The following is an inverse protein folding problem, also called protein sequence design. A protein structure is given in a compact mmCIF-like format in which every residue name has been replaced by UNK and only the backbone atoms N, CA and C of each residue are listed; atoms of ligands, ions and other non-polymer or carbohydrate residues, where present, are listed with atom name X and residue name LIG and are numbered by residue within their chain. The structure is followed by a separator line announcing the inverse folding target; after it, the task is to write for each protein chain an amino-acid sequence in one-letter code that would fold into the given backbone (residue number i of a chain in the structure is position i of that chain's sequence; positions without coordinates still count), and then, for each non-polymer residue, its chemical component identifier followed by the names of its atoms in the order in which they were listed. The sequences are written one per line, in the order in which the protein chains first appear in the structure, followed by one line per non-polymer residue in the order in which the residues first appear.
data_IF_315426549975
#
_entry.id   IF_315426549975
#
_cell.length_a   1.000
_cell.length_b   1.000
_cell.length_c   1.000
_cell.angle_alpha   90.00
_cell.angle_beta   90.00
_cell.angle_gamma   90.00
#
_symmetry.space_group_name_H-M   'P 1'
#
loop_
_entity.id
_entity.type
_entity.pdbx_description
1 polymer ?
#
# COMPACT_ATOMS: atom_id res chain seq x y z
N UNK A 1 37.18 -26.07 -5.45
CA UNK A 1 36.91 -24.64 -4.16
C UNK A 1 35.86 -24.10 -4.54
N UNK A 2 34.49 -23.85 -4.18
CA UNK A 2 33.68 -23.72 -4.07
C UNK A 2 33.23 -22.38 -3.33
N UNK A 3 33.69 -21.46 -3.03
CA UNK A 3 33.47 -20.56 -2.38
C UNK A 3 31.85 -20.33 -2.31
N UNK A 4 30.94 -20.60 -0.71
CA UNK A 4 29.73 -20.32 -0.65
C UNK A 4 29.88 -18.48 -0.26
N UNK A 5 28.68 -18.16 -0.65
CA UNK A 5 28.49 -16.66 -0.64
C UNK A 5 27.77 -16.88 0.87
N UNK A 6 28.30 -16.21 1.73
CA UNK A 6 27.56 -15.93 3.07
C UNK A 6 26.94 -14.84 3.12
N UNK A 7 25.46 -14.46 2.78
CA UNK A 7 25.07 -13.12 3.14
C UNK A 7 23.26 -13.03 2.57
N UNK A 8 23.16 -13.42 1.61
CA UNK A 8 21.29 -13.39 1.56
C UNK A 8 20.80 -13.72 3.30
N UNK A 9 19.91 -12.75 3.85
CA UNK A 9 18.91 -13.56 4.45
C UNK A 9 17.82 -14.46 3.39
N UNK A 10 17.93 -15.90 3.88
CA UNK A 10 17.15 -16.46 3.27
C UNK A 10 15.74 -15.97 4.10
N UNK A 11 14.51 -15.60 2.59
CA UNK A 11 13.55 -14.99 2.82
C UNK A 11 12.94 -16.51 3.63
N UNK A 12 12.14 -16.20 5.03
CA UNK A 12 11.43 -17.37 5.55
C UNK A 12 10.48 -18.17 4.91
N UNK A 13 10.71 -19.30 4.99
CA UNK A 13 9.95 -20.22 3.56
C UNK A 13 8.40 -20.63 4.17
N UNK A 14 8.64 -20.40 5.90
CA UNK A 14 7.30 -20.54 6.41
C UNK A 14 6.82 -19.29 7.40
N UNK A 15 6.71 -18.27 6.41
CA UNK A 15 5.36 -17.34 7.32
C UNK A 15 4.26 -17.44 6.46
N UNK A 16 3.23 -17.75 7.95
CA UNK A 16 1.64 -17.26 7.91
C UNK A 16 1.38 -15.58 7.85
N UNK A 17 0.88 -15.20 6.65
CA UNK A 17 0.48 -13.86 6.53
C UNK A 17 -0.82 -14.04 6.56
N UNK A 18 -1.23 -13.17 7.45
CA UNK A 18 -2.76 -12.32 8.13
C UNK A 18 -2.86 -11.17 7.03
N UNK A 19 -4.48 -10.63 6.57
CA UNK A 19 -4.24 -9.49 6.48
C UNK A 19 -5.68 -9.03 7.01
N UNK A 20 -5.51 -8.18 7.64
CA UNK A 20 -6.74 -7.03 8.68
C UNK A 20 -6.77 -5.62 8.41
N UNK A 21 -7.96 -5.69 8.23
CA UNK A 21 -8.84 -4.06 7.80
C UNK A 21 -9.11 -3.42 9.16
N UNK A 22 -8.59 -3.94 10.66
CA UNK A 22 -8.77 -2.95 11.99
C UNK A 22 -7.61 -2.13 11.81
N UNK A 23 -8.22 -0.52 12.32
CA UNK A 23 -7.27 0.11 12.12
C UNK A 23 -6.46 0.10 13.56
N UNK A 24 -6.58 -0.48 14.93
CA UNK A 24 -6.00 -0.53 15.98
C UNK A 24 -4.67 -1.41 15.77
N UNK A 25 -4.70 -2.43 14.41
CA UNK A 25 -3.54 -3.00 14.49
C UNK A 25 -2.42 -2.71 13.86
N UNK A 26 -2.46 -1.47 13.13
CA UNK A 26 -1.53 -0.66 12.01
C UNK A 26 -0.32 0.02 13.02
N UNK A 27 0.55 -0.80 12.69
CA UNK A 27 2.17 0.12 13.29
C UNK A 27 2.17 1.32 11.88
N UNK A 28 1.69 2.61 12.51
CA UNK A 28 2.20 4.06 12.17
C UNK A 28 3.49 3.76 11.54
N UNK A 29 4.54 3.60 12.58
CA UNK A 29 5.71 3.53 12.54
C UNK A 29 6.74 3.07 11.10
N UNK A 30 6.22 1.59 10.90
CA UNK A 30 6.30 0.86 10.13
C UNK A 30 6.04 1.79 8.71
N UNK A 31 4.85 1.96 8.74
CA UNK A 31 3.91 2.54 7.23
C UNK A 31 4.64 3.98 7.32
N UNK A 32 4.53 4.65 8.10
CA UNK A 32 5.57 6.05 7.88
C UNK A 32 6.99 5.73 7.20
N UNK A 33 7.68 4.93 7.64
CA UNK A 33 9.18 4.46 7.14
C UNK A 33 9.16 3.80 5.78
N UNK A 34 8.12 3.10 5.34
CA UNK A 34 7.84 2.44 4.17
C UNK A 34 7.96 3.75 3.08
N UNK A 35 6.31 4.46 3.51
CA UNK A 35 6.00 5.21 2.23
C UNK A 35 6.91 6.46 2.58
N UNK A 36 7.09 6.81 3.06
CA UNK A 36 8.07 7.99 2.64
C UNK A 36 9.75 8.02 2.49
N UNK A 37 10.32 6.85 2.57
CA UNK A 37 11.64 6.37 1.98
C UNK A 37 11.67 5.15 1.33
N UNK A 38 11.35 4.60 0.96
CA UNK A 38 11.12 3.26 0.00
C UNK A 38 9.94 3.40 -1.28
N UNK A 39 9.02 4.84 -1.17
CA UNK A 39 8.15 4.84 -2.19
C UNK A 39 8.40 6.12 -3.02
N UNK A 40 8.39 6.26 -4.34
CA UNK A 40 8.58 7.56 -4.97
C UNK A 40 7.34 8.26 -4.88
N UNK A 41 5.81 7.43 -5.05
CA UNK A 41 4.90 8.53 -5.10
C UNK A 41 4.44 8.98 -3.57
N UNK A 42 5.30 8.62 -2.73
CA UNK A 42 4.99 9.42 -1.20
C UNK A 42 5.98 9.39 -0.20
N UNK A 43 7.37 9.89 -0.92
CA UNK A 43 8.98 10.22 -0.78
C UNK A 43 8.34 11.58 0.20
N UNK A 44 9.19 11.64 1.18
CA UNK A 44 9.34 12.30 2.54
C UNK A 44 7.68 13.06 3.31
N UNK A 45 6.68 12.00 2.80
CA UNK A 45 5.34 12.49 3.62
C UNK A 45 5.67 12.75 4.70
N UNK A 46 5.15 13.64 5.15
CA UNK A 46 5.11 14.19 6.80
C UNK A 46 4.49 13.00 7.60
N UNK A 47 4.44 12.71 8.60
CA UNK A 47 3.87 12.25 9.45
C UNK A 47 2.66 12.14 9.66
N UNK A 48 2.21 13.34 10.42
CA UNK A 48 1.19 14.13 10.76
C UNK A 48 -0.15 14.15 9.27
N UNK A 49 0.15 13.95 7.93
CA UNK A 49 -0.40 14.05 7.12
C UNK A 49 -0.59 12.89 6.81
N UNK A 50 0.76 11.56 6.77
CA UNK A 50 0.03 10.38 6.82
C UNK A 50 -1.00 9.75 7.80
N UNK A 51 -1.12 10.40 9.10
CA UNK A 51 -1.94 9.79 10.08
C UNK A 51 -3.47 10.34 9.77
N UNK A 52 -3.26 11.54 9.09
CA UNK A 52 -5.03 12.58 8.71
C UNK A 52 -5.19 11.23 7.75
N UNK A 53 -4.64 10.90 6.84
CA UNK A 53 -4.71 10.05 5.24
C UNK A 53 -5.44 8.92 5.87
N UNK A 54 -4.16 8.22 6.50
CA UNK A 54 -4.88 7.07 7.47
C UNK A 54 -6.41 6.62 8.15
N UNK A 55 -6.48 7.89 9.04
CA UNK A 55 -7.65 7.86 9.96
C UNK A 55 -8.78 8.50 9.23
N UNK A 56 -8.93 8.59 7.60
CA UNK A 56 -9.72 9.02 6.78
C UNK A 56 -9.86 7.77 6.17
N UNK A 57 -9.82 6.68 5.80
CA UNK A 57 -9.21 5.90 4.70
C UNK A 57 -9.86 4.70 5.24
N UNK A 58 -10.22 3.64 4.72
CA UNK A 58 -10.72 2.33 4.68
C UNK A 58 -8.84 1.59 4.68
N UNK A 59 -8.33 0.90 5.69
CA UNK A 59 -6.35 0.66 5.59
C UNK A 59 -6.94 -0.70 5.84
N UNK A 60 -5.74 -1.58 5.09
CA UNK A 60 -5.32 -2.96 4.74
C UNK A 60 -3.66 -3.19 5.33
N UNK A 61 -4.06 -3.73 5.99
CA UNK A 61 -2.20 -4.22 6.80
C UNK A 61 -1.97 -5.93 6.88
N UNK A 62 -1.22 -6.07 6.19
CA UNK A 62 -0.48 -7.50 6.13
C UNK A 62 0.33 -7.91 7.05
N UNK A 63 0.35 -8.91 7.94
CA UNK A 63 1.04 -9.19 8.76
C UNK A 63 1.64 -10.55 8.87
N UNK A 64 2.66 -10.98 9.10
CA UNK A 64 3.82 -12.04 8.99
C UNK A 64 4.17 -12.55 10.61
N UNK A 65 3.62 -14.16 10.36
CA UNK A 65 4.19 -14.51 11.94
C UNK A 65 5.01 -15.99 11.49
N UNK A 66 6.09 -15.69 12.06
CA UNK A 66 7.03 -17.22 11.98
C UNK A 66 6.47 -18.57 12.37
N UNK A 67 6.52 -19.30 11.62
CA UNK A 67 6.13 -20.60 11.96
C UNK A 67 6.53 -21.39 13.15
N UNK A 68 7.91 -20.69 13.73
CA UNK A 68 8.50 -21.74 14.67
C UNK A 68 7.97 -20.85 15.98
N UNK A 69 7.16 -19.86 15.25
CA UNK A 69 6.42 -18.99 16.76
C UNK A 69 6.96 -17.53 16.37
N UNK A 70 6.26 -16.63 17.27
CA UNK A 70 6.64 -14.84 17.55
C UNK A 70 5.32 -14.36 17.12
N UNK A 71 5.51 -12.84 17.48
CA UNK A 71 4.41 -12.14 17.49
C UNK A 71 4.63 -11.39 15.70
N UNK A 72 3.39 -11.52 15.24
CA UNK A 72 2.28 -11.13 14.14
C UNK A 72 3.71 -9.45 13.97
N UNK A 73 4.26 -9.01 12.66
CA UNK A 73 5.02 -8.32 12.67
C UNK A 73 3.62 -7.41 11.15
N UNK A 74 3.80 -6.49 11.04
CA UNK A 74 3.02 -5.71 9.93
C UNK A 74 4.30 -6.33 8.52
N UNK A 75 4.05 -6.36 7.75
CA UNK A 75 5.14 -6.57 6.42
C UNK A 75 4.51 -6.12 4.73
N UNK A 76 3.25 -5.73 5.22
CA UNK A 76 2.25 -4.76 3.93
C UNK A 76 1.39 -3.81 4.46
N UNK A 77 0.61 -2.87 3.37
CA UNK A 77 -0.10 -2.08 3.65
C UNK A 77 -0.88 -1.91 2.15
N UNK A 78 -1.88 -1.53 2.07
CA UNK A 78 -2.78 -1.10 1.37
C UNK A 78 -3.53 0.20 2.09
N UNK A 79 -4.13 1.28 1.26
CA UNK A 79 -5.38 2.49 1.83
C UNK A 79 -6.20 2.82 0.75
N UNK A 80 -7.72 2.58 0.62
CA UNK A 80 -8.77 3.24 0.03
C UNK A 80 -9.53 3.90 0.86
N UNK A 81 -9.36 5.27 -0.01
CA UNK A 81 -10.45 6.15 -0.06
C UNK A 81 -11.53 6.20 -0.95
N UNK A 82 -12.35 6.20 0.22
CA UNK A 82 -13.83 5.89 -0.45
C UNK A 82 -15.40 6.26 0.23
N UNK A 83 -16.07 6.60 -0.09
CA UNK A 83 -17.34 7.32 0.16
C UNK A 83 -18.09 5.81 0.42
N UNK A 84 -17.94 4.61 0.58
CA UNK A 84 -18.36 3.23 0.67
C UNK A 84 -19.69 3.22 -0.16
N UNK A 85 -20.14 3.17 -1.37
CA UNK A 85 -21.04 3.87 -1.89
C UNK A 85 -20.98 3.73 -3.48
N UNK A 86 -20.41 4.44 -4.13
CA UNK A 86 -20.05 5.01 -5.21
C UNK A 86 -18.82 5.31 -5.77
N UNK A 87 -17.56 5.17 -4.98
CA UNK A 87 -16.44 5.97 -5.58
C UNK A 87 -15.26 5.24 -4.42
N UNK A 88 -14.41 4.61 -4.85
CA UNK A 88 -13.00 3.94 -4.33
C UNK A 88 -11.97 4.70 -5.50
N UNK A 89 -10.75 5.14 -4.44
CA UNK A 89 -8.99 5.35 -5.03
C UNK A 89 -8.47 3.93 -4.21
N UNK A 90 -7.78 3.29 -4.61
CA UNK A 90 -6.90 2.55 -4.22
C UNK A 90 -5.55 2.91 -4.30
N UNK A 91 -5.00 3.50 -3.21
CA UNK A 91 -3.68 4.08 -2.93
C UNK A 91 -2.68 3.55 -1.88
N UNK A 92 -1.40 3.92 -1.96
CA UNK A 92 -0.40 3.18 -1.14
C UNK A 92 -0.22 1.45 -0.91
N UNK A 93 -0.22 1.05 -1.82
CA UNK A 93 -0.39 -0.69 -1.68
C UNK A 93 1.44 -0.77 -1.78
N UNK A 94 1.58 -1.27 -0.96
CA UNK A 94 3.07 -1.73 0.04
C UNK A 94 3.57 -2.88 0.14
N UNK A 95 4.19 -3.50 -0.05
CA UNK A 95 5.21 -4.60 1.00
C UNK A 95 6.48 -4.99 0.77
N UNK A 96 6.86 -5.05 1.96
CA UNK A 96 8.41 -5.04 2.74
C UNK A 96 9.46 -5.96 1.75
N UNK A 97 10.15 -5.24 1.51
CA UNK A 97 11.06 -6.21 0.04
C UNK A 97 11.30 -7.16 0.40
N UNK A 98 11.36 -7.79 1.89
CA UNK A 98 12.08 -8.83 1.98
C UNK A 98 10.93 -9.78 2.01
N UNK A 99 10.10 -9.53 1.95
CA UNK A 99 8.60 -10.47 1.62
C UNK A 99 8.12 -10.31 0.37
N UNK A 100 8.67 -9.63 -0.42
CA UNK A 100 7.97 -9.85 -1.91
C UNK A 100 8.35 -11.30 -2.66
N UNK A 101 7.60 -11.53 -3.57
CA UNK A 101 7.47 -12.75 -4.10
C UNK A 101 6.54 -13.26 -3.73
N UNK A 102 6.48 -13.66 -2.65
CA UNK A 102 5.21 -14.26 -1.51
C UNK A 102 3.66 -14.24 -1.89
N UNK A 103 3.08 -13.40 -3.36
CA UNK A 103 2.12 -13.29 -3.13
C UNK A 103 0.92 -12.19 -2.03
N UNK A 104 2.07 -11.45 -1.13
CA UNK A 104 1.33 -10.48 -0.01
C UNK A 104 0.44 -9.52 -0.66
N UNK A 105 0.85 -8.89 -1.75
CA UNK A 105 0.20 -7.57 -2.63
C UNK A 105 -0.69 -8.45 -3.28
N UNK A 106 -0.87 -9.37 -3.98
CA UNK A 106 -2.50 -10.18 -4.33
C UNK A 106 -3.25 -10.61 -3.10
N UNK A 107 -2.89 -10.90 -2.10
CA UNK A 107 -3.66 -10.99 -0.97
C UNK A 107 -4.12 -9.56 -0.34
N UNK A 108 -3.43 -8.89 -0.24
CA UNK A 108 -4.14 -7.02 -0.48
C UNK A 108 -5.02 -6.52 -0.87
N UNK A 109 -4.77 -7.03 -2.54
CA UNK A 109 -5.82 -6.54 -3.29
C UNK A 109 -7.20 -7.39 -3.02
N UNK A 110 -7.46 -9.02 -2.96
CA UNK A 110 -7.67 -9.85 -3.08
C UNK A 110 -8.73 -9.17 -1.81
N UNK A 111 -8.19 -8.93 -0.62
CA UNK A 111 -9.31 -8.61 0.96
C UNK A 111 -9.96 -7.06 0.24
N UNK A 112 -9.06 -6.34 -0.17
CA UNK A 112 -9.52 -4.81 -0.66
C UNK A 112 -11.18 -5.11 -1.45
N UNK A 113 -10.65 -5.81 -2.58
CA UNK A 113 -11.96 -5.86 -3.81
C UNK A 113 -13.24 -7.16 -3.00
N UNK A 114 -12.78 -7.26 -2.20
CA UNK A 114 -13.77 -8.85 -1.58
C UNK A 114 -14.39 -7.45 -0.19
N UNK A 115 -14.23 -6.70 0.20
CA UNK A 115 -14.28 -5.82 1.59
C UNK A 115 -15.84 -5.76 1.66
N UNK A 116 -16.90 -5.97 2.38
CA UNK A 116 -18.09 -5.77 2.01
C UNK A 116 -18.59 -4.13 1.87
N UNK A 117 -17.45 -3.01 2.78
CA UNK A 117 -18.04 -1.38 1.88
C UNK A 117 -17.47 -1.26 0.71
N UNK A 118 -17.15 -2.38 0.32
CA UNK A 118 -16.53 -1.99 -1.16
C UNK A 118 -17.00 -2.25 -2.32
N UNK A 119 -18.33 -3.07 -1.73
CA UNK A 119 -19.44 -3.93 -3.20
C UNK A 119 -20.17 -2.40 -3.39
N UNK A 120 -20.51 -2.77 -4.91
CA UNK A 120 -20.99 -2.08 -5.58
C UNK A 120 -21.04 -0.74 -5.98
N UNK A 121 -19.55 0.03 -5.63
CA UNK A 121 -19.18 0.89 -6.18
C UNK A 121 -19.19 1.35 -7.59
N UNK A 122 -19.90 2.28 -8.17
CA UNK A 122 -19.54 2.69 -9.47
C UNK A 122 -18.20 2.79 -10.02
N UNK A 123 -17.18 3.15 -9.40
CA UNK A 123 -15.80 3.43 -9.64
C UNK A 123 -14.77 3.13 -8.84
N UNK A 124 -14.23 1.93 -9.44
CA UNK A 124 -12.75 1.79 -8.58
C UNK A 124 -11.43 2.74 -9.14
N UNK A 125 -10.76 3.42 -8.79
CA UNK A 125 -9.30 3.75 -9.84
C UNK A 125 -8.01 3.20 -8.59
N UNK A 126 -7.18 3.60 -9.71
CA UNK A 126 -5.79 3.50 -9.05
C UNK A 126 -4.72 3.81 -10.11
N UNK A 127 -3.78 4.29 -9.58
CA UNK A 127 -2.53 5.08 -10.47
C UNK A 127 -1.33 3.85 -10.24
N UNK A 128 -0.69 3.46 -11.30
CA UNK A 128 0.06 2.07 -11.19
C UNK A 128 1.33 2.89 -12.43
N UNK A 129 2.97 2.82 -11.98
CA UNK A 129 3.99 2.63 -12.55
C UNK A 129 4.21 1.21 -13.68
N UNK A 130 4.41 0.21 -12.29
CA UNK A 130 4.48 -1.25 -12.90
C UNK A 130 3.98 -2.18 -12.35
N UNK A 131 2.98 -2.13 -11.59
CA UNK A 131 1.93 -3.37 -11.49
C UNK A 131 0.80 -3.51 -12.64
N UNK A 132 0.86 -2.86 -13.30
CA UNK A 132 -0.54 -2.90 -14.45
C UNK A 132 -0.85 -4.49 -14.54
N UNK A 133 -0.02 -5.09 -14.83
CA UNK A 133 -0.44 -6.17 -15.17
C UNK A 133 -0.94 -7.28 -13.58
N UNK A 134 -0.91 -6.71 -12.20
CA UNK A 134 -1.04 -7.07 -11.34
C UNK A 134 -2.96 -6.59 -11.25
N UNK A 135 -2.87 -5.57 -11.42
CA UNK A 135 -4.85 -4.69 -11.34
C UNK A 135 -5.44 -5.22 -12.55
N UNK A 136 -4.88 -5.39 -13.72
CA UNK A 136 -6.06 -6.02 -14.71
C UNK A 136 -6.48 -7.24 -14.54
N UNK A 137 -5.83 -8.25 -13.48
CA UNK A 137 -6.29 -9.59 -13.07
C UNK A 137 -7.34 -9.65 -12.38
N UNK A 138 -7.73 -8.11 -11.43
CA UNK A 138 -9.09 -7.91 -10.88
C UNK A 138 -9.59 -7.00 -11.57
N UNK A 139 -10.24 -6.94 -12.53
CA UNK A 139 -10.59 -6.28 -13.94
C UNK A 139 -10.66 -4.25 -13.76
N UNK A 140 -9.35 -3.94 -13.10
CA UNK A 140 -8.92 -2.93 -13.71
C UNK A 140 -8.41 -3.17 -14.60
N UNK A 141 -9.24 -1.73 -15.49
CA UNK A 141 -8.74 -1.73 -17.11
C UNK A 141 -7.82 -0.05 -17.27
N UNK A 142 -6.96 0.01 -18.19
CA UNK A 142 -6.57 1.16 -18.32
C UNK A 142 -7.93 2.49 -18.52
N UNK A 143 -7.66 3.47 -17.89
CA UNK A 143 -8.90 4.73 -18.27
C UNK A 143 -8.95 4.95 -19.23
N UNK A 144 -9.77 5.26 -20.44
CA UNK A 144 -10.07 5.00 -21.66
C UNK A 144 -9.99 6.44 -22.11
N UNK A 145 -10.64 6.84 -23.21
CA UNK A 145 -10.29 8.28 -24.07
C UNK A 145 -9.52 9.02 -22.73
N UNK A 146 -8.62 9.46 -23.05
CA UNK A 146 -7.86 10.55 -21.84
C UNK A 146 -8.30 11.86 -21.96
N UNK A 147 -9.31 12.21 -22.59
CA UNK A 147 -10.19 13.46 -22.38
C UNK A 147 -11.30 13.74 -21.47
N UNK A 148 -11.69 12.58 -20.65
CA UNK A 148 -12.41 12.65 -19.45
C UNK A 148 -11.71 12.53 -18.26
N UNK A 149 -10.65 12.64 -18.08
CA UNK A 149 -10.17 13.05 -16.94
C UNK A 149 -9.04 13.76 -16.43
N UNK A 150 -9.05 14.70 -15.57
CA UNK A 150 -8.30 15.56 -15.44
C UNK A 150 -8.16 15.66 -13.92
N UNK A 151 -6.84 15.90 -13.60
CA UNK A 151 -6.54 16.18 -12.41
C UNK A 151 -5.36 17.40 -11.82
N UNK A 152 -5.08 17.53 -10.87
CA UNK A 152 -4.05 18.62 -10.49
C UNK A 152 -3.23 17.70 -9.85
N UNK A 153 -1.86 17.34 -10.07
CA UNK A 153 -1.06 16.93 -9.89
C UNK A 153 0.33 17.33 -9.42
N UNK A 154 0.68 17.36 -8.13
CA UNK A 154 1.80 17.68 -8.07
C UNK A 154 3.06 16.51 -7.01
N UNK A 155 3.61 15.88 -8.06
CA UNK A 155 3.85 14.61 -7.63
C UNK A 155 5.33 15.09 -6.87
N UNK A 156 5.82 15.98 -6.39
CA UNK A 156 6.88 16.48 -5.56
C UNK A 156 6.74 17.33 -3.86
N UNK A 157 5.18 16.97 -3.94
CA UNK A 157 4.68 18.16 -2.63
C UNK A 157 5.34 18.40 -1.35
N UNK A 158 6.16 16.92 -1.07
CA UNK A 158 6.71 17.15 0.19
C UNK A 158 7.99 16.70 0.18
N UNK A 159 8.50 17.18 -1.00
CA UNK A 159 10.70 17.16 -0.93
C UNK A 159 10.24 18.72 -2.21
N UNK A 160 9.78 19.40 -2.16
CA UNK A 160 9.85 20.72 -2.51
C UNK A 160 9.96 21.62 -1.44
N UNK A 161 11.07 22.64 -1.02
CA UNK A 161 11.26 23.29 -0.07
C UNK A 161 10.23 24.38 0.48
N UNK A 162 9.12 24.46 -0.67
CA UNK A 162 8.24 25.38 -0.35
C UNK A 162 7.03 24.75 0.18
N UNK A 163 7.24 24.32 1.26
CA UNK A 163 5.97 23.60 2.05
C UNK A 163 5.09 24.31 2.37
N UNK A 164 3.77 24.32 1.95
CA UNK A 164 3.06 25.30 2.17
C UNK A 164 2.67 25.09 3.16
N UNK A 165 2.52 23.59 4.37
CA UNK A 165 2.15 23.93 5.70
C UNK A 165 3.04 24.57 6.48
N UNK A 166 4.14 24.92 6.36
CA UNK A 166 4.65 26.11 6.72
C UNK A 166 5.07 27.71 7.04
N UNK A 167 3.75 27.91 6.00
CA UNK A 167 3.11 29.00 6.42
C UNK A 167 2.50 29.47 7.61
N UNK A 168 3.25 30.95 8.35
CA UNK A 168 2.78 30.98 9.56
C UNK A 168 1.31 31.50 9.86
#
# INVERSE_FOLDING_TARGET
MNDLNPGQPTAPAEAIVEISSDPARLDIGFIHHALSTQTHWAQDIPRNTLMRAISHSLCFGAYATQVEGGAARQVGFARVITDRATFAYLADVFVDPSMRGLGIGKRLCENVLAHPSLQGLRRFLLATTDAASLYARYGFEPLGPVNKMMQIHRPDIYTSRTNPQEAP
#
